data_IF_948769012221
#
_entry.id   IF_948769012221
#
_cell.length_a   1.000
_cell.length_b   1.000
_cell.length_c   1.000
_cell.angle_alpha   90.00
_cell.angle_beta   90.00
_cell.angle_gamma   90.00
#
_symmetry.space_group_name_H-M   'P 1'
#
loop_
_entity.id
_entity.type
_entity.pdbx_description
1 polymer ?
#
# COMPACT_ATOMS: atom_id res chain seq x y z
N UNK A 1 2.01 2.04 -4.96
CA UNK A 1 0.60 1.92 -4.25
C UNK A 1 0.08 1.22 -5.63
N UNK A 2 -0.97 0.68 -5.30
CA UNK A 2 -1.68 -0.17 -5.89
C UNK A 2 -3.53 -0.19 -5.47
N UNK A 3 -4.19 0.04 -6.38
CA UNK A 3 -5.41 0.05 -6.87
C UNK A 3 -6.46 -1.35 -6.69
N UNK A 4 -6.92 -1.83 -5.95
CA UNK A 4 -8.01 -3.03 -6.42
C UNK A 4 -8.81 -2.50 -6.18
N UNK A 5 -9.55 -1.61 -6.84
CA UNK A 5 -11.02 -1.01 -6.86
C UNK A 5 -11.49 -0.55 -8.56
N UNK A 6 -12.59 -0.41 -8.47
CA UNK A 6 -13.46 0.25 -9.20
C UNK A 6 -12.80 2.08 -9.53
N UNK A 7 -12.65 2.53 -8.41
CA UNK A 7 -12.27 3.81 -7.98
C UNK A 7 -11.17 4.49 -8.44
N UNK A 8 -11.21 5.06 -9.64
CA UNK A 8 -10.20 5.81 -9.91
C UNK A 8 -9.44 7.19 -9.30
N UNK A 9 -8.42 6.89 -9.36
CA UNK A 9 -7.44 7.63 -8.54
C UNK A 9 -6.90 7.68 -7.27
N UNK A 10 -8.02 6.28 -6.57
CA UNK A 10 -7.28 5.54 -5.09
C UNK A 10 -5.69 5.83 -4.69
N UNK A 11 -5.64 5.26 -5.50
CA UNK A 11 -3.81 4.92 -5.31
C UNK A 11 -3.07 5.96 -5.15
N UNK A 12 -3.40 7.40 -6.57
CA UNK A 12 -2.86 8.84 -6.69
C UNK A 12 -2.76 9.34 -5.62
N UNK A 13 -4.66 9.25 -4.94
CA UNK A 13 -4.46 9.97 -3.21
C UNK A 13 -3.78 9.86 -2.87
N UNK A 14 -3.57 8.46 -2.05
CA UNK A 14 -2.71 7.42 -1.16
C UNK A 14 -1.42 7.93 -1.89
N UNK A 15 -0.72 7.95 -2.29
CA UNK A 15 0.23 8.04 -2.94
C UNK A 15 0.77 9.73 -2.53
N UNK A 16 -0.01 10.90 -2.87
CA UNK A 16 0.40 12.08 -2.78
C UNK A 16 0.22 11.92 -1.23
N UNK A 17 -0.33 11.21 0.22
CA UNK A 17 -0.25 11.27 1.27
C UNK A 17 0.99 10.58 1.97
N UNK A 18 1.19 9.61 1.07
CA UNK A 18 2.42 9.00 1.43
C UNK A 18 3.66 10.10 1.34
N UNK A 19 3.64 10.61 0.56
CA UNK A 19 4.74 11.53 -0.16
C UNK A 19 4.46 12.80 0.82
N UNK A 20 3.54 13.12 1.48
CA UNK A 20 3.62 14.62 2.27
C UNK A 20 4.32 13.77 4.18
N UNK A 21 3.57 12.50 4.06
CA UNK A 21 4.06 11.95 5.35
C UNK A 21 6.00 11.75 4.96
N UNK A 22 6.63 12.13 4.09
CA UNK A 22 7.83 12.06 3.62
C UNK A 22 8.17 10.62 2.76
N UNK A 23 7.57 10.05 2.59
CA UNK A 23 7.50 8.45 1.97
C UNK A 23 8.10 8.77 0.09
N UNK A 24 8.67 8.00 -0.06
CA UNK A 24 9.39 8.09 -1.55
C UNK A 24 8.18 7.15 -2.51
N UNK A 25 7.14 7.16 -3.13
CA UNK A 25 6.49 6.73 -3.66
C UNK A 25 6.95 6.63 -5.13
N UNK A 26 7.46 5.59 -5.66
CA UNK A 26 7.87 5.38 -7.06
C UNK A 26 6.74 5.19 -8.25
N UNK A 27 4.94 5.28 -7.59
CA UNK A 27 4.01 5.16 -8.53
C UNK A 27 2.88 4.57 -8.18
N UNK A 28 2.13 4.86 -8.62
CA UNK A 28 0.37 4.37 -8.56
C UNK A 28 0.31 3.23 -9.79
N UNK A 29 -0.23 2.60 -9.29
CA UNK A 29 -0.70 1.15 -10.57
C UNK A 29 -2.30 0.36 -9.95
N UNK A 30 -2.29 -0.61 -10.88
CA UNK A 30 -3.91 -1.23 -10.95
C UNK A 30 -3.33 -2.65 -10.23
N UNK A 31 -3.85 -3.52 -9.31
CA UNK A 31 -3.37 -4.37 -8.51
C UNK A 31 -4.28 -5.73 -9.00
N UNK A 32 -3.85 -6.56 -10.10
CA UNK A 32 -4.71 -7.85 -10.52
C UNK A 32 -4.82 -8.79 -9.26
N UNK A 33 -5.49 -8.69 -8.68
CA UNK A 33 -5.91 -10.21 -7.55
C UNK A 33 -6.91 -9.78 -6.34
N UNK A 34 -7.37 -10.77 -5.74
CA UNK A 34 -8.51 -10.84 -4.73
C UNK A 34 -7.48 -10.33 -3.45
N UNK A 35 -7.97 -9.54 -3.15
CA UNK A 35 -7.83 -8.82 -1.70
C UNK A 35 -8.83 -8.25 -0.80
N UNK A 36 -8.96 -8.91 0.61
CA UNK A 36 -10.57 -8.62 1.15
C UNK A 36 -10.25 -7.00 1.23
N UNK A 37 -8.59 -6.50 1.83
CA UNK A 37 -9.05 -5.33 2.64
C UNK A 37 -7.70 -4.97 2.39
N UNK A 38 -7.62 -3.14 2.57
CA UNK A 38 -6.36 -2.50 2.41
C UNK A 38 -5.24 -2.84 3.05
N UNK A 39 -4.06 -2.95 2.63
CA UNK A 39 -3.33 -4.13 3.54
C UNK A 39 -1.72 -3.22 2.54
N UNK A 40 -0.97 -3.30 3.75
CA UNK A 40 0.53 -2.85 3.11
C UNK A 40 1.00 -4.40 3.29
N UNK A 41 1.63 -4.67 2.38
CA UNK A 41 2.68 -5.63 2.16
C UNK A 41 4.23 -5.35 2.45
N UNK A 42 5.08 -5.90 3.18
CA UNK A 42 6.35 -5.48 3.15
C UNK A 42 7.35 -6.84 3.54
N UNK A 43 8.67 -6.60 2.82
CA UNK A 43 9.44 -7.68 2.48
C UNK A 43 9.80 -7.91 4.30
N UNK A 44 10.61 -8.91 4.44
CA UNK A 44 11.24 -9.72 5.78
C UNK A 44 12.43 -8.63 6.07
N UNK A 45 12.45 -7.60 7.11
CA UNK A 45 13.48 -6.37 7.24
C UNK A 45 12.68 -5.33 7.20
N UNK A 46 11.62 -4.80 6.57
CA UNK A 46 11.06 -3.91 6.49
C UNK A 46 9.60 -3.51 7.45
N UNK A 47 9.31 -4.77 8.25
CA UNK A 47 8.17 -4.65 9.43
C UNK A 47 7.94 -3.07 9.70
N UNK A 48 8.94 -2.66 10.35
CA UNK A 48 8.69 -1.34 11.03
C UNK A 48 8.45 -0.01 9.95
N UNK A 49 9.27 0.09 8.80
CA UNK A 49 8.77 1.14 7.75
C UNK A 49 7.02 1.01 7.22
N UNK A 50 7.08 -0.28 7.36
CA UNK A 50 5.82 -1.14 6.76
C UNK A 50 4.22 -0.60 8.13
N UNK A 51 4.72 -0.77 9.01
CA UNK A 51 3.98 -0.11 10.50
C UNK A 51 3.95 1.14 10.07
N UNK A 52 4.70 1.98 10.03
CA UNK A 52 5.19 3.56 10.12
C UNK A 52 3.92 4.24 9.04
N UNK A 53 4.18 3.40 8.02
CA UNK A 53 3.21 3.83 6.03
C UNK A 53 1.92 3.69 6.75
N UNK A 54 1.71 2.61 7.46
CA UNK A 54 0.09 1.80 7.30
C UNK A 54 -0.50 3.05 8.57
N UNK A 55 0.16 3.58 9.59
CA UNK A 55 -0.33 4.84 9.93
C UNK A 55 -0.14 5.74 9.65
N UNK A 56 0.33 6.25 8.78
CA UNK A 56 0.48 7.74 7.50
C UNK A 56 -0.41 7.83 7.11
N UNK A 57 -0.94 6.62 6.10
CA UNK A 57 -1.99 6.69 5.47
C UNK A 57 -2.93 5.69 5.71
N UNK A 58 -3.24 5.27 7.33
CA UNK A 58 -4.59 4.79 8.05
C UNK A 58 -5.15 3.60 7.58
N UNK A 59 -3.54 2.71 7.20
CA UNK A 59 -4.20 1.14 6.93
C UNK A 59 -4.00 0.40 7.71
N UNK A 60 -5.15 -0.30 8.70
CA UNK A 60 -4.94 -1.20 9.84
C UNK A 60 -4.29 -2.55 9.54
N UNK A 61 -3.99 -2.71 8.02
CA UNK A 61 -3.68 -4.15 8.26
C UNK A 61 -1.94 -4.47 7.15
N UNK A 62 -1.16 -4.74 7.96
CA UNK A 62 -0.12 -5.32 7.46
C UNK A 62 0.44 -6.66 7.41
N UNK A 63 0.93 -7.49 6.31
CA UNK A 63 1.22 -8.59 5.36
C UNK A 63 2.63 -8.43 5.37
N UNK A 64 3.30 -9.19 5.10
CA UNK A 64 4.13 -10.09 4.57
C UNK A 64 4.32 -9.99 3.34
N UNK A 65 5.42 -9.58 2.20
CA UNK A 65 5.15 -9.32 1.04
C UNK A 65 4.80 -10.95 0.17
N UNK A 66 4.10 -11.11 -0.54
CA UNK A 66 4.02 -12.30 -1.15
C UNK A 66 5.19 -12.90 -2.08
N UNK A 67 5.75 -13.79 -2.08
CA UNK A 67 6.97 -14.34 -2.71
C UNK A 67 7.13 -14.19 -4.12
N UNK A 68 5.56 -13.86 -4.94
CA UNK A 68 5.80 -13.21 -6.05
C UNK A 68 6.10 -11.89 -6.02
N UNK A 69 5.69 -11.30 -4.87
CA UNK A 69 6.05 -9.71 -4.63
C UNK A 69 7.55 -9.18 -4.82
N UNK A 70 8.29 -8.09 -5.75
CA UNK A 70 9.29 -7.43 -5.01
C UNK A 70 9.64 -7.51 -3.70
N UNK A 71 10.95 -7.82 -3.42
CA UNK A 71 11.15 -7.90 -1.57
C UNK A 71 12.00 -6.84 -1.48
N UNK A 72 12.08 -5.72 -2.66
CA UNK A 72 13.45 -4.37 -2.32
C UNK A 72 11.75 -3.21 -2.07
N UNK A 73 10.88 -3.39 -2.24
CA UNK A 73 10.04 -2.36 -1.75
C UNK A 73 8.81 -2.41 -0.78
N UNK A 74 7.82 -1.92 -0.24
CA UNK A 74 7.00 -1.46 0.41
C UNK A 74 5.62 -1.67 -0.88
N UNK A 75 4.83 -2.66 -0.33
CA UNK A 75 4.00 -2.72 -1.72
C UNK A 75 2.72 -2.58 -0.72
N UNK A 76 1.46 -1.03 -0.92
CA UNK A 76 0.36 -1.19 -0.51
C UNK A 76 -0.59 -1.34 -1.55
N UNK A 77 -1.55 -2.05 -1.12
CA UNK A 77 -2.52 -2.21 -2.17
C UNK A 77 -3.98 -1.76 -1.47
N UNK A 78 -4.51 -0.76 -2.35
CA UNK A 78 -5.90 -0.25 -1.46
C UNK A 78 -6.81 -1.06 -1.95
N UNK A 79 -8.33 -1.19 -1.18
CA UNK A 79 -9.34 -2.17 -1.49
C UNK A 79 -10.36 -0.71 -1.31
N UNK A 80 -11.89 -0.92 -1.82
CA UNK A 80 -12.77 -0.03 -1.47
C UNK A 80 -13.25 0.04 0.11
N UNK A 81 -12.46 -0.84 0.81
CA UNK A 81 -12.80 -0.47 2.73
C UNK A 81 -12.14 0.52 3.16
N UNK A 82 -11.06 1.12 2.02
CA UNK A 82 -9.90 2.58 2.41
C UNK A 82 -10.72 3.75 2.65
N UNK A 83 -11.23 3.70 4.12
CA UNK A 83 -11.58 5.01 4.52
C UNK A 83 -11.12 5.98 4.84
N UNK A 84 -9.65 6.32 4.14
CA UNK A 84 -8.48 7.43 4.64
C UNK A 84 -9.58 8.69 3.49
#
# INVERSE_FOLDING_TARGET
MYNNTSRKGLAEDVSIRARQAGWTVAGADNWHGKIVGSTVYYPPGMQSEAAQLAKDIGISRTKDALPNMKKDRLTVILTTDYAG
#
